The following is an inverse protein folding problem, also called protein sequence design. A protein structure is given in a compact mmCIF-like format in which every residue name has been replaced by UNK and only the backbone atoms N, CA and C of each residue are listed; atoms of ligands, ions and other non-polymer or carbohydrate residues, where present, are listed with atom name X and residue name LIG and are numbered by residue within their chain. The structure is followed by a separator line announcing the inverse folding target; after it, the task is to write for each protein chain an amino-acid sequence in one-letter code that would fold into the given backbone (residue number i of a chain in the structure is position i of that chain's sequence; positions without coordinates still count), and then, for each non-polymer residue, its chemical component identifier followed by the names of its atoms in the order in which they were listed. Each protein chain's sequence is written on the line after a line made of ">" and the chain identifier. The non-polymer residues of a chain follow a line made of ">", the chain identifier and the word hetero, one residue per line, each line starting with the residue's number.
data_IF_336000867689
#
_entry.id   IF_336000867689
#
_cell.length_a   1.000
_cell.length_b   1.000
_cell.length_c   1.000
_cell.angle_alpha   90.00
_cell.angle_beta   90.00
_cell.angle_gamma   90.00
#
_symmetry.space_group_name_H-M   'P 1'
#
loop_
_entity.id
_entity.type
_entity.pdbx_description
1 polymer ?
#
# COMPACT_ATOMS: atom_id res chain seq x y z
N UNK A 1 -7.73 -40.60 35.24
CA UNK A 1 -8.39 -39.21 34.48
C UNK A 1 -7.55 -38.43 34.41
N UNK A 2 -7.54 -37.89 35.52
CA UNK A 2 -7.03 -36.65 35.58
C UNK A 2 -5.93 -35.86 34.98
N UNK A 3 -4.45 -36.43 35.09
CA UNK A 3 -3.68 -36.26 34.36
C UNK A 3 -3.59 -36.23 32.82
N UNK A 4 -4.26 -36.73 32.80
CA UNK A 4 -4.61 -36.55 30.94
C UNK A 4 -5.70 -35.53 30.92
N UNK A 5 -6.08 -34.73 31.66
CA UNK A 5 -7.39 -33.62 31.09
C UNK A 5 -6.05 -32.61 31.48
N UNK A 6 -5.37 -32.74 32.36
CA UNK A 6 -4.30 -31.95 33.03
C UNK A 6 -3.20 -31.43 32.05
N UNK A 7 -2.81 -32.65 31.41
CA UNK A 7 -1.72 -32.22 29.94
C UNK A 7 -2.69 -31.29 28.67
N UNK A 8 -3.98 -31.80 28.45
CA UNK A 8 -4.91 -31.61 27.51
C UNK A 8 -4.80 -29.85 27.78
N UNK A 9 -5.20 -29.37 29.39
CA UNK A 9 -5.56 -28.06 29.69
C UNK A 9 -4.16 -27.06 29.29
N UNK A 10 -3.43 -27.57 29.66
CA UNK A 10 -1.75 -27.10 29.54
C UNK A 10 -1.35 -26.51 28.25
N UNK A 11 -2.06 -28.04 27.23
CA UNK A 11 -1.64 -27.85 25.76
C UNK A 11 -2.08 -26.43 25.24
N UNK A 12 -3.71 -26.54 25.37
CA UNK A 12 -4.65 -25.40 24.91
C UNK A 12 -3.82 -23.98 25.74
N UNK A 13 -3.39 -23.85 26.91
CA UNK A 13 -3.13 -22.47 27.36
C UNK A 13 -1.67 -21.92 26.09
N UNK A 14 -0.98 -23.08 25.95
CA UNK A 14 0.48 -22.87 25.38
C UNK A 14 -0.15 -22.15 23.71
N UNK A 15 -0.83 -23.19 23.19
CA UNK A 15 -1.45 -21.90 21.90
C UNK A 15 -2.13 -20.81 21.97
N UNK A 16 -2.26 -20.70 22.86
CA UNK A 16 -2.97 -19.04 23.16
C UNK A 16 -2.10 -17.92 22.99
N UNK A 17 -0.57 -18.15 22.97
CA UNK A 17 0.62 -17.38 22.69
C UNK A 17 0.70 -17.12 21.57
N UNK A 18 0.26 -17.28 20.71
CA UNK A 18 -0.01 -16.39 19.35
C UNK A 18 -0.22 -14.68 19.16
N UNK A 19 0.67 -13.91 19.56
CA UNK A 19 1.28 -12.66 20.07
C UNK A 19 1.01 -12.04 18.57
N UNK A 20 -0.09 -11.91 18.29
CA UNK A 20 -0.87 -11.00 17.40
C UNK A 20 -0.11 -9.67 18.34
N UNK A 21 0.78 -8.71 17.54
CA UNK A 21 1.32 -7.75 18.50
C UNK A 21 0.70 -6.77 17.36
N UNK A 22 -0.45 -6.21 18.17
CA UNK A 22 -1.35 -4.79 17.55
C UNK A 22 -0.14 -4.09 17.04
N UNK A 23 0.06 -3.42 15.29
CA UNK A 23 0.61 -2.35 15.02
C UNK A 23 0.19 -1.29 15.53
N UNK A 24 0.69 -1.21 16.95
CA UNK A 24 0.57 -0.12 17.00
C UNK A 24 0.72 1.48 16.22
N UNK A 25 -0.63 1.96 15.32
CA UNK A 25 -0.75 2.97 14.21
C UNK A 25 -0.35 4.78 15.50
N UNK A 26 0.13 4.21 16.45
CA UNK A 26 0.49 5.71 17.50
C UNK A 26 2.40 5.92 16.73
N UNK A 27 2.45 5.26 16.00
CA UNK A 27 4.69 5.40 15.70
C UNK A 27 3.85 6.59 14.58
N UNK A 28 4.34 7.91 15.17
CA UNK A 28 3.63 8.69 13.92
C UNK A 28 4.88 9.47 13.02
N UNK A 29 4.41 9.02 11.61
CA UNK A 29 5.82 9.25 10.87
C UNK A 29 5.61 11.09 10.25
N UNK A 30 6.73 11.66 10.35
CA UNK A 30 6.99 12.80 9.82
C UNK A 30 7.21 12.94 8.77
N UNK A 31 6.52 13.29 7.60
CA UNK A 31 7.21 12.91 6.16
C UNK A 31 7.93 14.81 5.91
N UNK A 32 8.94 15.22 5.70
CA UNK A 32 9.66 15.99 5.56
C UNK A 32 9.14 16.38 3.88
N UNK A 33 9.98 15.47 3.00
CA UNK A 33 9.91 15.81 1.99
C UNK A 33 9.04 13.97 0.74
N UNK A 34 8.26 14.77 -0.24
CA UNK A 34 8.17 13.57 -0.95
C UNK A 34 8.74 13.91 -2.75
N UNK A 35 9.65 13.34 -3.04
CA UNK A 35 9.93 13.30 -4.76
C UNK A 35 9.21 12.02 -5.41
N UNK A 36 8.66 12.67 -6.50
CA UNK A 36 7.85 11.77 -7.39
C UNK A 36 8.29 11.78 -9.05
N UNK A 37 8.66 10.59 -9.34
CA UNK A 37 8.56 10.44 -11.08
C UNK A 37 7.97 9.44 -11.78
N UNK A 38 7.86 9.43 -12.76
CA UNK A 38 6.67 8.02 -13.64
C UNK A 38 5.69 8.61 -13.64
N UNK A 39 4.56 7.56 -13.44
CA UNK A 39 3.29 7.50 -13.97
C UNK A 39 2.48 8.93 -12.85
N UNK A 40 2.36 10.26 -13.31
CA UNK A 40 2.30 11.36 -12.99
C UNK A 40 0.43 11.34 -11.79
N UNK A 41 -0.24 10.69 -12.55
CA UNK A 41 -1.82 10.63 -12.04
C UNK A 41 -1.64 9.96 -10.75
N UNK A 42 -1.25 8.49 -10.57
CA UNK A 42 -1.07 7.62 -9.17
C UNK A 42 -0.30 8.47 -8.22
N UNK A 43 1.52 9.13 -8.97
CA UNK A 43 1.98 9.99 -8.17
C UNK A 43 1.08 10.99 -6.98
N UNK A 44 0.09 11.66 -8.11
CA UNK A 44 -0.52 12.71 -6.86
C UNK A 44 -1.90 12.60 -6.26
N UNK A 45 -1.90 11.20 -6.37
CA UNK A 45 -3.21 10.22 -5.38
C UNK A 45 -2.11 10.01 -4.08
N UNK A 46 -1.30 8.79 -4.34
CA UNK A 46 -0.04 8.93 -3.63
C UNK A 46 0.23 9.90 -2.46
N UNK A 47 0.91 10.68 -3.63
CA UNK A 47 1.40 12.37 -2.34
C UNK A 47 0.28 12.75 -1.39
N UNK A 48 -0.95 12.69 -2.01
CA UNK A 48 -1.96 13.66 -1.42
C UNK A 48 -2.42 12.48 0.12
N UNK A 49 -2.79 11.38 -0.42
CA UNK A 49 -2.91 10.38 1.03
C UNK A 49 -1.93 10.17 1.74
N UNK A 50 -0.42 10.51 1.31
CA UNK A 50 0.67 10.08 2.43
C UNK A 50 0.69 11.58 3.42
N UNK A 51 -0.03 12.54 2.74
CA UNK A 51 0.43 14.11 3.56
C UNK A 51 -0.71 13.83 4.58
N UNK A 52 -1.93 13.66 3.54
CA UNK A 52 -3.08 13.95 4.65
C UNK A 52 -3.66 13.80 5.92
N UNK A 53 -2.43 12.61 6.36
CA UNK A 53 -2.22 12.16 7.49
C UNK A 53 -1.13 12.67 8.20
N UNK A 54 -0.44 13.92 7.50
CA UNK A 54 0.45 13.95 8.10
C UNK A 54 0.03 14.41 10.26
N UNK A 55 1.03 13.69 11.05
CA UNK A 55 0.93 14.36 12.20
C UNK A 55 1.61 15.09 12.44
N UNK A 56 2.13 16.20 13.36
CA UNK A 56 2.90 16.74 13.87
C UNK A 56 3.24 17.11 15.06
N UNK A 57 3.59 15.18 15.70
CA UNK A 57 3.98 15.35 17.26
C UNK A 57 4.87 15.05 17.14
N UNK A 58 5.68 15.96 18.10
CA UNK A 58 7.62 15.94 18.62
C UNK A 58 8.21 14.71 18.38
N UNK A 59 7.26 13.27 18.55
CA UNK A 59 8.36 12.22 18.43
C UNK A 59 7.95 11.20 17.67
N UNK A 60 8.04 11.80 16.12
CA UNK A 60 8.11 11.25 15.21
C UNK A 60 9.51 11.28 14.36
N UNK A 61 9.33 9.68 13.99
CA UNK A 61 10.06 9.70 12.85
C UNK A 61 10.16 10.69 11.79
N UNK A 62 11.05 11.16 11.75
CA UNK A 62 11.60 12.19 10.10
C UNK A 62 12.14 10.95 9.25
N UNK A 63 10.83 11.50 8.01
CA UNK A 63 11.31 10.87 6.91
C UNK A 63 11.27 11.30 5.45
N UNK A 64 12.68 11.46 4.31
CA UNK A 64 12.00 11.40 3.17
C UNK A 64 11.82 10.79 2.18
N UNK A 65 10.88 10.75 1.34
CA UNK A 65 10.14 9.80 0.33
C UNK A 65 10.46 10.28 -0.94
N UNK A 66 11.31 9.25 -1.58
CA UNK A 66 11.22 9.28 -3.18
C UNK A 66 10.45 7.84 -4.03
N UNK A 67 9.72 8.55 -5.06
CA UNK A 67 8.54 7.50 -5.11
C UNK A 67 9.23 7.60 -6.79
N UNK A 68 9.13 6.32 -7.58
CA UNK A 68 9.17 5.96 -9.11
C UNK A 68 8.18 5.20 -8.83
N UNK A 69 7.51 5.86 -10.36
CA UNK A 69 5.23 4.77 -10.66
C UNK A 69 5.86 4.94 -11.45
N UNK A 70 5.59 3.23 -12.01
CA UNK A 70 4.74 2.78 -13.37
C UNK A 70 3.35 2.52 -13.41
N UNK A 71 3.13 2.40 -15.04
CA UNK A 71 1.74 1.93 -15.03
C UNK A 71 1.59 1.49 -16.37
N UNK A 72 1.11 0.00 -16.19
CA UNK A 72 1.11 -0.89 -17.16
C UNK A 72 -1.01 -1.41 -17.36
N UNK A 73 -1.20 -0.81 -19.19
CA UNK A 73 -2.42 -1.40 -19.31
C UNK A 73 -2.32 -2.39 -19.98
N UNK A 74 -3.35 -3.69 -19.58
CA UNK A 74 -2.84 -5.14 -20.01
C UNK A 74 -4.45 -5.32 -20.87
N UNK A 75 -4.32 -5.74 -21.88
CA UNK A 75 -6.50 -6.43 -22.30
C UNK A 75 -6.02 -8.00 -21.51
N UNK A 76 -7.47 -7.74 -20.67
CA UNK A 76 -7.58 -8.50 -19.69
C UNK A 76 -9.09 -9.74 -20.57
N UNK A 77 -9.64 -9.60 -21.33
CA UNK A 77 -10.79 -9.95 -22.05
C UNK A 77 -11.04 -9.27 -23.30
N UNK A 78 -11.65 -10.21 -24.29
CA UNK A 78 -12.74 -10.18 -25.90
C UNK A 78 -13.56 -10.94 -25.64
N UNK A 79 -14.57 -10.14 -26.46
CA UNK A 79 -16.13 -11.00 -26.91
C UNK A 79 -15.65 -11.96 -28.14
N UNK A 80 -17.07 -12.67 -28.70
CA UNK A 80 -16.29 -13.74 -29.67
C UNK A 80 -16.26 -12.84 -31.23
N UNK A 81 -16.53 -11.47 -31.08
CA UNK A 81 -16.07 -11.14 -31.90
C UNK A 81 -14.85 -9.98 -31.94
N UNK A 82 -13.80 -10.84 -31.30
CA UNK A 82 -12.54 -9.57 -30.95
C UNK A 82 -12.85 -8.57 -30.32
N UNK A 83 -13.53 -8.01 -29.65
CA UNK A 83 -13.71 -6.52 -29.19
C UNK A 83 -12.93 -6.76 -27.76
N UNK A 84 -12.35 -5.92 -27.40
CA UNK A 84 -12.36 -5.43 -26.07
C UNK A 84 -13.40 -5.31 -25.15
N UNK A 85 -13.23 -6.35 -24.04
CA UNK A 85 -14.20 -5.77 -23.21
C UNK A 85 -13.54 -5.72 -21.75
N UNK A 86 -12.90 -5.71 -21.56
CA UNK A 86 -12.06 -5.17 -20.28
C UNK A 86 -10.07 -5.12 -20.52
N UNK A 87 -10.22 -4.38 -19.71
CA UNK A 87 -8.67 -4.01 -19.51
C UNK A 87 -8.26 -4.37 -17.95
N UNK A 88 -6.69 -4.52 -17.66
CA UNK A 88 -6.30 -4.70 -16.42
C UNK A 88 -5.46 -3.54 -16.53
N UNK A 89 -5.42 -2.75 -15.16
CA UNK A 89 -4.31 -1.73 -15.08
C UNK A 89 -3.78 -2.60 -13.94
N UNK A 90 -2.52 -2.50 -14.15
CA UNK A 90 -1.45 -2.57 -12.83
C UNK A 90 -0.33 -1.19 -12.61
N UNK A 91 -0.62 -1.04 -11.41
CA UNK A 91 0.61 0.25 -10.61
C UNK A 91 1.26 -0.13 -9.88
N UNK A 92 2.36 0.31 -10.19
CA UNK A 92 3.69 -0.28 -8.99
C UNK A 92 4.68 0.63 -9.03
N UNK A 93 4.72 1.03 -7.72
CA UNK A 93 5.75 1.83 -6.77
C UNK A 93 7.05 1.67 -6.28
N UNK A 94 8.09 1.85 -6.43
CA UNK A 94 9.38 1.58 -6.09
C UNK A 94 9.41 2.86 -4.93
N UNK A 95 9.71 2.83 -3.98
CA UNK A 95 9.98 3.24 -2.80
C UNK A 95 11.12 3.69 -2.04
N UNK A 96 11.99 4.69 -2.05
CA UNK A 96 13.14 4.68 -1.14
C UNK A 96 12.63 5.88 0.13
N UNK A 97 12.85 5.10 0.95
CA UNK A 97 12.69 6.00 2.44
C UNK A 97 13.92 6.16 3.02
N UNK A 98 14.08 7.66 3.50
CA UNK A 98 15.34 7.91 4.02
C UNK A 98 14.94 8.66 5.22
N UNK A 99 15.45 7.71 6.76
CA UNK A 99 15.32 7.66 7.82
C UNK A 99 16.22 8.95 8.63
N UNK A 100 15.95 10.25 8.66
CA UNK A 100 16.91 11.37 8.29
C UNK A 100 17.75 10.97 10.63
N UNK A 101 16.69 10.46 11.29
CA UNK A 101 17.74 10.47 12.63
C UNK A 101 18.45 9.18 12.64
N UNK A 102 18.28 8.40 12.13
CA UNK A 102 19.12 7.05 11.85
C UNK A 102 20.23 7.06 10.50
N UNK A 103 19.61 7.92 10.14
CA UNK A 103 20.90 8.02 8.69
C UNK A 103 20.82 6.90 7.91
N UNK A 104 19.55 6.34 7.92
CA UNK A 104 19.42 5.15 7.47
C UNK A 104 18.15 5.34 6.10
N UNK A 105 19.07 4.51 5.08
CA UNK A 105 17.83 4.14 3.87
C UNK A 105 17.19 2.81 3.80
N UNK A 106 15.83 2.59 3.41
CA UNK A 106 15.18 1.57 3.29
C UNK A 106 14.50 1.53 2.23
N UNK A 107 14.72 0.71 1.06
CA UNK A 107 13.89 0.48 -0.50
C UNK A 107 12.72 -0.28 -0.21
N UNK A 108 11.58 -0.49 -1.29
CA UNK A 108 10.78 -1.49 -1.36
C UNK A 108 9.94 -1.16 -2.47
N UNK A 109 9.26 -2.05 -2.99
CA UNK A 109 8.23 -1.71 -4.03
C UNK A 109 6.71 -2.38 -3.65
N UNK A 110 5.84 -1.37 -4.11
CA UNK A 110 4.56 -1.95 -3.94
C UNK A 110 3.20 -2.03 -5.47
N UNK A 111 3.06 -3.28 -5.31
CA UNK A 111 2.42 -3.11 -6.64
C UNK A 111 0.87 -3.83 -6.43
N UNK A 112 -0.22 -2.96 -7.09
CA UNK A 112 -1.43 -3.48 -7.20
C UNK A 112 -2.15 -3.10 -8.80
N UNK A 113 -2.96 -4.12 -8.76
CA UNK A 113 -3.83 -4.31 -10.05
C UNK A 113 -5.59 -4.53 -9.83
N UNK A 114 -6.23 -4.21 -11.15
CA UNK A 114 -7.21 -4.00 -10.98
C UNK A 114 -8.07 -3.77 -12.61
N UNK A 115 -8.97 -4.37 -12.73
CA UNK A 115 -9.54 -4.78 -13.70
C UNK A 115 -10.97 -3.51 -14.20
N UNK A 116 -11.12 -2.85 -15.14
CA UNK A 116 -11.86 -2.13 -15.67
C UNK A 116 -13.03 -2.75 -16.85
N UNK A 117 -14.17 -2.50 -16.87
CA UNK A 117 -15.09 -2.70 -17.91
C UNK A 117 -15.08 -1.77 -19.26
N UNK A 118 -15.17 -1.87 -20.49
CA UNK A 118 -15.37 -0.93 -21.61
C UNK A 118 -16.35 -0.80 -21.55
N UNK A 119 -17.01 0.47 -21.62
CA UNK A 119 -18.69 0.49 -21.71
C UNK A 119 -18.14 0.98 -22.90
N UNK A 120 -20.07 1.20 -23.29
CA UNK A 120 -20.43 1.78 -25.08
C UNK A 120 -20.11 3.09 -25.13
N UNK A 121 -20.27 3.70 -23.82
CA UNK A 121 -20.00 5.36 -23.53
C UNK A 121 -18.38 5.24 -23.51
N UNK A 122 -17.54 6.03 -24.32
CA UNK A 122 -16.56 6.65 -23.70
C UNK A 122 -15.79 7.23 -22.78
N UNK A 123 -16.96 8.04 -22.37
CA UNK A 123 -17.24 8.50 -21.11
C UNK A 123 -17.24 7.80 -19.89
N UNK A 124 -18.19 6.90 -19.80
CA UNK A 124 -18.31 6.05 -18.77
C UNK A 124 -17.07 5.23 -18.83
N UNK A 125 -16.39 4.68 -19.96
CA UNK A 125 -15.20 4.09 -19.56
C UNK A 125 -13.94 4.78 -19.32
N UNK A 126 -14.04 5.72 -19.40
CA UNK A 126 -13.34 6.46 -18.85
C UNK A 126 -13.37 7.12 -17.25
N UNK A 127 -14.62 7.18 -16.98
CA UNK A 127 -14.76 7.26 -15.51
C UNK A 127 -14.46 6.53 -14.62
N UNK A 128 -14.59 5.00 -15.24
CA UNK A 128 -14.28 3.98 -14.83
C UNK A 128 -13.22 3.61 -14.83
N UNK A 129 -12.15 4.23 -15.66
CA UNK A 129 -11.01 3.87 -15.48
C UNK A 129 -10.07 4.97 -14.41
N UNK A 130 -10.74 5.98 -14.33
CA UNK A 130 -9.83 7.25 -13.13
C UNK A 130 -10.16 6.87 -11.89
N UNK A 131 -11.46 6.10 -11.55
CA UNK A 131 -11.77 5.68 -10.42
C UNK A 131 -11.18 4.30 -10.04
N UNK A 132 -11.07 3.64 -10.66
CA UNK A 132 -10.02 2.30 -10.52
C UNK A 132 -8.64 2.94 -10.55
N UNK A 133 -7.72 3.69 -10.97
CA UNK A 133 -6.85 4.40 -11.05
C UNK A 133 -6.23 5.03 -9.64
N UNK A 134 -7.21 5.87 -9.28
CA UNK A 134 -7.36 6.68 -7.92
C UNK A 134 -7.38 5.39 -6.34
N UNK A 135 -8.07 4.19 -6.52
CA UNK A 135 -8.22 3.51 -5.96
C UNK A 135 -7.18 2.61 -5.48
N UNK A 136 -6.56 2.23 -6.83
CA UNK A 136 -5.30 1.52 -6.94
C UNK A 136 -4.24 2.55 -6.24
N UNK A 137 -4.15 3.54 -6.38
CA UNK A 137 -2.97 4.35 -6.21
C UNK A 137 -3.54 5.11 -4.68
N UNK A 138 -4.58 5.09 -4.05
CA UNK A 138 -5.09 5.18 -2.20
C UNK A 138 -4.51 3.99 -1.74
N UNK A 139 -4.93 2.58 -2.31
CA UNK A 139 -4.27 1.27 -1.87
C UNK A 139 -2.68 1.24 -1.06
N UNK A 140 -2.25 1.63 -2.82
CA UNK A 140 -0.66 1.77 -2.65
C UNK A 140 -0.44 2.90 -1.51
N UNK A 141 -1.07 3.89 -1.46
CA UNK A 141 0.00 4.36 -0.09
C UNK A 141 -0.54 4.34 1.13
N UNK A 142 -1.68 3.44 1.08
CA UNK A 142 -1.55 2.79 2.71
C UNK A 142 -0.98 1.90 2.92
N UNK A 143 -0.20 0.83 1.66
CA UNK A 143 0.57 -0.05 1.88
C UNK A 143 2.24 0.69 2.53
N UNK A 144 2.29 1.78 1.45
CA UNK A 144 3.42 2.60 1.63
C UNK A 144 3.82 2.65 3.35
N UNK A 145 2.23 3.74 4.07
CA UNK A 145 2.37 3.91 5.14
C UNK A 145 2.38 3.00 6.01
N UNK A 146 1.99 1.65 5.96
CA UNK A 146 2.01 0.23 7.03
C UNK A 146 3.29 -0.09 6.57
N UNK A 147 4.02 -0.10 5.58
CA UNK A 147 5.43 -0.57 5.57
C UNK A 147 6.04 0.24 6.04
N UNK A 148 6.60 1.40 5.92
CA UNK A 148 7.13 2.59 6.68
C UNK A 148 7.11 2.55 8.30
N UNK A 149 5.85 2.47 8.75
CA UNK A 149 5.74 2.31 10.05
C UNK A 149 5.97 0.86 10.51
N UNK A 150 6.58 0.17 9.92
CA UNK A 150 6.99 -1.64 10.45
C UNK A 150 8.53 -1.09 10.57
N UNK A 151 9.04 -0.73 9.26
CA UNK A 151 10.15 -0.66 8.85
C UNK A 151 11.26 0.70 10.01
N UNK A 152 10.20 1.80 10.89
CA UNK A 152 10.52 2.90 11.88
C UNK A 152 11.03 2.01 12.81
N UNK A 153 10.18 1.21 13.34
CA UNK A 153 10.01 0.06 14.33
C UNK A 153 11.16 -0.84 14.21
N UNK A 154 11.53 -1.28 13.43
CA UNK A 154 12.84 -2.34 13.42
C UNK A 154 14.09 -1.50 13.39
N UNK A 155 14.22 -0.08 13.72
CA UNK A 155 15.63 0.95 13.85
C UNK A 155 16.25 1.05 14.91
#
# INVERSE_FOLDING_TARGET
>A
MYKKISILLTALLLLSQCGFKRLDDSMLINIISIETDGYKKANYFIKNNLLAQKNNKVNNAKINIKLETKRKKIISEKNIKNEITKYNINIESFVNVYFIKENKKKTFNISENGDYRVEKSSISSSKNLDNLERNLSNSIAKKIRKKIIILANDL
#
